data_IF_514941788200
#
_entry.id   IF_514941788200
#
_cell.length_a   1.000
_cell.length_b   1.000
_cell.length_c   1.000
_cell.angle_alpha   90.00
_cell.angle_beta   90.00
_cell.angle_gamma   90.00
#
_symmetry.space_group_name_H-M   'P 1'
#
loop_
_entity.id
_entity.type
_entity.pdbx_description
1 polymer ?
#
# COMPACT_ATOMS: atom_id res chain seq x y z
N UNK A 1 2.09 -7.92 11.90
CA UNK A 1 2.41 -8.95 12.65
C UNK A 1 3.21 -10.12 12.14
N UNK A 2 1.97 -11.20 11.87
CA UNK A 2 2.42 -12.26 10.80
C UNK A 2 3.11 -11.85 9.84
N UNK A 3 2.92 -10.80 9.03
CA UNK A 3 3.86 -10.72 7.65
C UNK A 3 5.33 -10.11 8.10
N UNK A 4 5.13 -9.49 8.97
CA UNK A 4 7.08 -8.97 9.99
C UNK A 4 7.54 -10.48 10.34
N UNK A 5 6.98 -11.09 11.01
CA UNK A 5 7.19 -12.90 11.52
C UNK A 5 7.99 -13.18 10.32
N UNK A 6 7.32 -13.57 8.91
CA UNK A 6 7.97 -13.97 7.68
C UNK A 6 8.89 -13.03 6.97
N UNK A 7 9.21 -11.91 7.14
CA UNK A 7 9.93 -11.17 6.93
C UNK A 7 10.15 -10.22 5.97
N UNK A 8 8.53 -9.97 5.36
CA UNK A 8 8.19 -8.71 4.60
C UNK A 8 8.77 -7.57 5.47
N UNK A 9 8.81 -6.32 4.14
CA UNK A 9 9.06 -5.14 4.92
C UNK A 9 7.34 -4.69 4.76
N UNK A 10 7.10 -3.67 5.88
CA UNK A 10 6.11 -2.90 5.39
C UNK A 10 5.95 -1.40 5.07
N UNK A 11 5.70 -0.93 4.23
CA UNK A 11 6.03 0.24 3.56
C UNK A 11 4.78 0.99 3.77
N UNK A 12 4.50 2.49 3.98
CA UNK A 12 3.24 3.64 3.92
C UNK A 12 3.56 4.23 2.58
N UNK A 13 2.85 4.34 1.65
CA UNK A 13 2.50 5.60 0.79
C UNK A 13 1.48 6.39 1.02
N UNK A 14 0.97 7.23 1.39
CA UNK A 14 -0.73 7.71 2.17
C UNK A 14 -0.24 9.53 0.96
N UNK A 15 -1.30 9.91 0.79
CA UNK A 15 -1.56 11.15 0.48
C UNK A 15 -1.79 12.19 1.59
N UNK A 16 -1.43 12.05 2.53
CA UNK A 16 -1.26 12.48 3.98
C UNK A 16 -0.19 13.42 3.86
N UNK A 17 -0.09 14.55 5.18
CA UNK A 17 0.99 15.10 4.97
C UNK A 17 1.94 14.26 6.03
N UNK A 18 3.52 14.64 6.07
CA UNK A 18 4.16 13.80 7.57
C UNK A 18 3.36 14.18 8.88
N UNK A 19 2.84 15.78 9.41
CA UNK A 19 2.05 15.95 10.67
C UNK A 19 1.02 14.52 10.36
N UNK A 20 0.37 14.71 9.93
CA UNK A 20 -0.69 13.89 9.46
C UNK A 20 -0.48 12.33 9.29
N UNK A 21 0.19 11.93 9.19
CA UNK A 21 0.68 10.14 8.52
C UNK A 21 0.83 10.23 10.50
N UNK A 22 1.95 11.07 10.98
CA UNK A 22 2.89 11.13 12.48
C UNK A 22 1.85 10.45 13.24
N UNK A 23 0.40 11.83 13.59
CA UNK A 23 -0.38 11.55 14.61
C UNK A 23 -1.68 10.21 14.04
N UNK A 24 -1.63 9.90 12.98
CA UNK A 24 -2.62 8.79 12.71
C UNK A 24 -1.89 7.54 13.56
N UNK A 25 -0.49 7.25 13.26
CA UNK A 25 0.74 6.62 13.38
C UNK A 25 0.86 6.11 15.36
N UNK A 26 0.58 7.18 15.73
CA UNK A 26 1.03 7.85 17.13
C UNK A 26 -0.55 6.85 17.78
N UNK A 27 -1.68 7.50 17.61
CA UNK A 27 -3.17 7.77 17.30
C UNK A 27 -3.42 5.58 18.28
N UNK A 28 -3.06 5.13 17.03
CA UNK A 28 -3.36 3.62 16.67
C UNK A 28 -1.78 2.83 17.43
N UNK A 29 -0.75 3.35 17.52
CA UNK A 29 0.28 2.05 17.69
C UNK A 29 1.10 1.62 17.22
N UNK A 30 0.64 1.28 15.63
CA UNK A 30 1.28 0.43 14.99
C UNK A 30 2.54 1.32 13.79
N UNK A 31 2.91 2.35 14.09
CA UNK A 31 3.93 2.80 13.66
C UNK A 31 5.34 2.01 13.83
N UNK A 32 5.18 1.25 14.44
CA UNK A 32 6.46 0.47 15.00
C UNK A 32 6.06 -0.48 13.43
N UNK A 33 5.45 -0.85 13.09
CA UNK A 33 5.14 -2.26 12.31
C UNK A 33 5.59 -1.60 10.95
N UNK A 34 6.04 -0.12 10.59
CA UNK A 34 6.18 -0.07 9.39
C UNK A 34 7.65 0.22 8.97
N UNK A 35 8.29 -0.35 8.18
CA UNK A 35 10.13 0.08 8.43
C UNK A 35 10.24 1.12 7.52
N UNK A 36 9.01 1.98 6.45
CA UNK A 36 9.67 3.01 5.54
C UNK A 36 8.51 3.32 5.24
N UNK A 37 8.18 5.05 4.97
CA UNK A 37 6.65 5.86 4.57
C UNK A 37 7.28 6.82 3.95
N UNK A 38 6.27 7.60 2.94
CA UNK A 38 6.34 8.07 1.74
C UNK A 38 4.43 9.41 2.15
N UNK A 39 4.65 10.05 2.08
CA UNK A 39 3.85 11.20 2.30
C UNK A 39 3.54 12.20 1.25
N UNK A 40 2.67 12.88 0.86
CA UNK A 40 2.13 13.53 -0.21
C UNK A 40 2.96 15.04 -0.04
N UNK A 41 3.58 15.33 0.87
CA UNK A 41 4.61 16.47 1.14
C UNK A 41 5.86 16.28 0.77
N UNK A 42 6.51 15.03 0.28
CA UNK A 42 7.84 14.57 0.61
C UNK A 42 8.11 14.29 -1.06
N UNK A 43 7.04 13.68 -1.66
CA UNK A 43 7.60 13.47 -3.15
C UNK A 43 5.76 13.76 -4.13
N UNK A 44 6.27 13.05 -4.85
CA UNK A 44 4.72 13.04 -5.82
C UNK A 44 3.23 12.22 -5.51
N UNK A 45 2.32 12.79 -5.75
CA UNK A 45 1.22 12.33 -5.21
C UNK A 45 0.76 11.14 -6.16
N UNK A 46 0.19 10.41 -5.61
CA UNK A 46 -0.44 9.18 -6.81
C UNK A 46 -1.68 10.17 -7.51
N UNK A 47 -2.18 9.43 -8.53
CA UNK A 47 -1.43 8.66 -9.10
C UNK A 47 0.63 8.44 -9.98
N UNK A 48 1.30 9.40 -9.38
CA UNK A 48 2.28 9.05 -9.62
C UNK A 48 3.19 8.23 -8.76
N UNK A 49 4.37 7.20 -9.79
CA UNK A 49 4.36 5.68 -9.32
C UNK A 49 5.94 6.48 -8.25
N UNK A 50 6.67 7.85 -7.76
CA UNK A 50 7.70 8.20 -6.81
C UNK A 50 7.66 7.56 -5.45
N UNK A 51 6.31 7.67 -4.96
CA UNK A 51 6.48 6.82 -3.35
C UNK A 51 7.00 5.17 -3.57
N UNK A 52 6.14 4.61 -4.49
CA UNK A 52 6.58 2.72 -4.72
C UNK A 52 8.14 3.07 -4.79
N UNK A 53 8.99 3.64 -5.86
CA UNK A 53 10.24 3.56 -6.27
C UNK A 53 11.21 4.31 -5.29
N UNK A 54 10.68 5.31 -4.52
CA UNK A 54 11.24 5.41 -3.62
C UNK A 54 11.47 4.55 -2.42
N UNK A 55 10.03 3.92 -1.99
CA UNK A 55 10.24 2.99 -0.93
C UNK A 55 10.54 1.77 -1.37
N UNK A 56 10.84 1.14 -2.22
CA UNK A 56 11.27 0.08 -2.83
C UNK A 56 13.02 0.27 -2.78
N UNK A 57 13.23 1.25 -2.95
CA UNK A 57 14.44 2.02 -3.64
C UNK A 57 15.41 2.07 -1.83
N UNK A 58 14.42 2.60 -0.63
CA UNK A 58 15.35 2.48 0.72
C UNK A 58 15.07 1.79 1.30
N UNK A 59 13.93 0.37 0.88
CA UNK A 59 13.74 -1.12 1.90
C UNK A 59 15.17 -2.01 1.34
N UNK A 60 15.10 -1.87 -0.10
CA UNK A 60 16.38 -2.54 -1.12
C UNK A 60 15.22 -3.99 -1.48
N UNK A 61 14.85 -3.54 -1.98
CA UNK A 61 13.61 -4.54 -2.86
C UNK A 61 13.19 -4.04 -4.21
N UNK A 62 12.70 -5.09 -4.87
CA UNK A 62 12.43 -4.82 -6.00
C UNK A 62 10.85 -4.55 -6.45
N UNK A 63 11.03 -4.08 -7.46
CA UNK A 63 9.45 -3.34 -6.88
C UNK A 63 8.62 -4.33 -8.00
N UNK A 64 9.08 -5.16 -8.87
CA UNK A 64 8.40 -6.32 -9.27
C UNK A 64 7.85 -7.20 -8.21
N UNK A 65 8.50 -7.21 -6.72
CA UNK A 65 8.46 -8.08 -6.09
C UNK A 65 7.66 -7.04 -4.59
N UNK A 66 7.00 -6.18 -5.01
CA UNK A 66 6.22 -5.38 -4.45
C UNK A 66 4.49 -5.15 -4.67
N UNK A 67 3.52 -5.58 -3.74
CA UNK A 67 2.34 -5.18 -3.69
C UNK A 67 2.26 -3.75 -3.13
N UNK A 68 1.16 -3.38 -3.74
CA UNK A 68 0.02 -2.18 -3.26
C UNK A 68 -0.76 -2.31 -2.75
N UNK A 69 -1.49 -2.12 -1.95
CA UNK A 69 -2.50 -2.05 -1.11
C UNK A 69 -3.75 -0.73 -0.94
N UNK A 70 -4.35 -0.47 -1.77
CA UNK A 70 -5.01 0.70 -1.49
C UNK A 70 -6.54 0.24 -1.88
N UNK A 71 -7.65 1.57 -1.43
CA UNK A 71 -9.23 1.17 -1.26
C UNK A 71 -9.18 2.66 -2.76
N UNK A 72 -8.54 3.11 -3.54
CA UNK A 72 -8.72 3.71 -4.31
C UNK A 72 -7.93 3.24 -6.12
N UNK A 73 -8.39 3.66 -7.02
CA UNK A 73 -8.13 4.00 -8.31
C UNK A 73 -6.82 4.65 -8.30
N UNK A 74 -6.60 5.89 -7.05
CA UNK A 74 -5.35 6.17 -7.81
C UNK A 74 -3.93 5.58 -7.06
N UNK A 75 -4.39 4.62 -6.02
CA UNK A 75 -3.72 3.58 -5.18
C UNK A 75 -3.35 2.60 -6.74
N UNK A 76 -3.97 1.80 -6.96
CA UNK A 76 -3.80 1.03 -8.14
C UNK A 76 -3.08 1.51 -9.49
N UNK A 77 -3.81 2.90 -9.55
CA UNK A 77 -2.64 3.71 -11.04
C UNK A 77 -1.68 3.79 -10.36
N UNK A 78 -1.27 4.21 -9.45
CA UNK A 78 -0.04 4.20 -8.26
C UNK A 78 1.67 2.51 -9.14
N UNK A 79 0.72 1.66 -8.33
CA UNK A 79 1.04 0.48 -8.79
C UNK A 79 1.45 -0.14 -9.99
N UNK A 80 0.67 0.45 -11.00
CA UNK A 80 0.62 0.13 -12.61
C UNK A 80 1.80 0.99 -12.94
N UNK A 81 1.73 2.07 -12.70
CA UNK A 81 2.95 3.19 -13.12
C UNK A 81 3.78 2.95 -12.12
N UNK A 82 4.17 1.84 -11.27
CA UNK A 82 5.16 1.52 -11.08
C UNK A 82 6.01 0.55 -11.64
N UNK A 83 5.11 -0.04 -11.91
CA UNK A 83 5.16 -1.34 -12.72
C UNK A 83 5.29 -2.85 -11.10
N UNK A 84 4.46 -2.55 -10.30
CA UNK A 84 3.89 -3.21 -8.94
C UNK A 84 2.69 -4.03 -9.49
N UNK A 85 2.48 -5.28 -8.65
CA UNK A 85 1.12 -5.52 -8.33
C UNK A 85 0.34 -5.12 -7.33
N UNK A 86 -1.09 -4.50 -8.17
CA UNK A 86 -2.05 -3.75 -7.19
C UNK A 86 -2.80 -4.83 -6.18
N UNK A 87 -3.47 -4.29 -5.29
CA UNK A 87 -4.57 -5.20 -4.71
C UNK A 87 -5.49 -4.05 -3.81
N UNK A 88 -6.89 -4.47 -4.44
CA UNK A 88 -7.90 -3.61 -4.10
C UNK A 88 -8.65 -4.04 -2.90
N UNK A 89 -8.98 -3.12 -2.01
CA UNK A 89 -9.70 -3.21 -0.76
C UNK A 89 -11.08 -2.31 -1.40
N UNK A 90 -12.29 -3.15 -0.91
CA UNK A 90 -13.44 -2.86 -1.26
C UNK A 90 -14.21 -1.78 -0.07
N UNK A 91 -13.74 -1.80 1.15
CA UNK A 91 -14.68 -1.26 1.91
C UNK A 91 -13.63 0.45 2.44
N UNK A 92 -13.46 0.61 1.75
CA UNK A 92 -12.31 2.05 1.55
C UNK A 92 -13.49 3.04 0.85
N UNK A 93 -12.60 4.01 0.39
CA UNK A 93 -12.86 5.71 -0.44
C UNK A 93 -14.02 4.87 -2.14
N UNK A 94 -13.11 4.13 -2.58
CA UNK A 94 -13.72 4.23 -4.19
C UNK A 94 -14.54 2.70 -4.34
N UNK A 95 -15.44 2.80 -5.06
CA UNK A 95 -16.57 1.80 -5.71
C UNK A 95 -15.48 0.56 -6.20
N UNK A 96 -16.12 -0.63 -5.59
CA UNK A 96 -15.47 -2.08 -5.86
C UNK A 96 -15.50 -1.84 -7.26
N UNK A 97 -16.42 -1.73 -8.29
CA UNK A 97 -16.61 -1.85 -9.78
C UNK A 97 -15.45 -0.69 -10.61
N UNK A 98 -14.91 0.38 -10.16
CA UNK A 98 -13.71 1.06 -10.49
C UNK A 98 -12.38 0.36 -10.22
N UNK A 99 -12.45 0.15 -8.71
CA UNK A 99 -11.45 -1.12 -8.35
C UNK A 99 -11.01 -1.95 -9.16
N UNK A 100 -11.89 -2.99 -9.45
CA UNK A 100 -12.46 -4.10 -10.28
C UNK A 100 -11.29 -3.90 -11.98
N UNK A 101 -11.54 -2.37 -12.69
CA UNK A 101 -11.26 -1.96 -13.86
C UNK A 101 -9.88 -1.61 -13.85
N UNK A 102 -9.26 -1.67 -12.68
CA UNK A 102 -7.61 -1.31 -12.90
C UNK A 102 -7.05 -2.67 -12.59
N UNK A 103 -7.80 -3.81 -13.07
CA UNK A 103 -7.23 -5.21 -12.86
C UNK A 103 -5.73 -5.67 -11.74
N UNK A 104 -6.33 -5.23 -10.41
CA UNK A 104 -5.70 -5.82 -9.23
C UNK A 104 -5.58 -7.58 -9.13
N UNK A 105 -4.37 -7.60 -9.08
CA UNK A 105 -4.58 -9.07 -8.91
C UNK A 105 -5.34 -10.09 -7.54
N UNK A 106 -6.10 -9.20 -6.76
CA UNK A 106 -7.00 -9.11 -5.70
C UNK A 106 -7.80 -7.96 -5.66
N UNK A 107 -8.96 -8.28 -5.34
CA UNK A 107 -10.29 -7.26 -4.46
C UNK A 107 -10.94 -7.67 -3.18
N UNK A 108 -9.77 -6.96 -2.27
CA UNK A 108 -10.70 -7.87 -0.78
C UNK A 108 -11.65 -7.16 -0.49
N UNK A 109 -13.09 -7.77 0.34
CA UNK A 109 -14.62 -7.70 0.51
C UNK A 109 -14.08 -7.37 2.06
N UNK A 110 -12.94 -7.66 2.58
CA UNK A 110 -12.61 -7.60 4.62
C UNK A 110 -11.81 -7.69 4.69
N UNK A 111 -11.06 -7.27 5.71
CA UNK A 111 -10.23 -7.40 6.39
C UNK A 111 -9.62 -8.44 6.83
N UNK A 112 -10.85 -9.74 6.73
CA UNK A 112 -10.32 -11.40 6.99
C UNK A 112 -10.04 -12.10 6.07
N UNK A 113 -10.58 -11.36 4.37
CA UNK A 113 -9.86 -11.98 3.16
C UNK A 113 -8.70 -11.11 2.63
N UNK A 114 -8.47 -9.93 3.02
CA UNK A 114 -7.13 -9.30 2.63
C UNK A 114 -6.37 -10.45 3.49
N UNK A 115 -6.53 -10.59 4.74
CA UNK A 115 -5.35 -11.44 5.56
C UNK A 115 -5.12 -12.71 4.99
N UNK A 116 -6.37 -13.56 5.00
CA UNK A 116 -6.46 -14.95 3.80
C UNK A 116 -5.71 -14.68 2.75
N UNK A 117 -5.84 -13.76 1.67
CA UNK A 117 -4.72 -14.00 0.21
C UNK A 117 -3.94 -13.45 0.80
N UNK A 118 -3.07 -12.18 1.63
CA UNK A 118 -1.75 -12.32 2.10
C UNK A 118 -1.47 -13.77 2.79
N UNK A 119 -1.51 -14.03 3.87
CA UNK A 119 -1.23 -15.43 4.06
C UNK A 119 -0.67 -16.46 2.87
N UNK A 120 -1.69 -16.79 2.09
CA UNK A 120 -1.47 -17.50 1.14
C UNK A 120 -0.63 -16.98 0.29
N UNK A 121 -0.25 -16.19 0.20
CA UNK A 121 0.46 -15.85 -1.37
C UNK A 121 2.01 -14.80 -1.05
N UNK A 122 2.19 -14.14 0.22
CA UNK A 122 3.18 -14.09 1.18
C UNK A 122 4.16 -15.14 1.61
#
# INVERSE_FOLDING_TARGET
EALHAEHYFLGVATGKTRVGLERALAATGIGKLFDATRCADETFSKPHPAMLHELTRELGQDIARTVMIGDTTHDLQMAINAGAQGLGVSYGAHPVESLREMSPVHCATSIADLQAWLLAHA
#
